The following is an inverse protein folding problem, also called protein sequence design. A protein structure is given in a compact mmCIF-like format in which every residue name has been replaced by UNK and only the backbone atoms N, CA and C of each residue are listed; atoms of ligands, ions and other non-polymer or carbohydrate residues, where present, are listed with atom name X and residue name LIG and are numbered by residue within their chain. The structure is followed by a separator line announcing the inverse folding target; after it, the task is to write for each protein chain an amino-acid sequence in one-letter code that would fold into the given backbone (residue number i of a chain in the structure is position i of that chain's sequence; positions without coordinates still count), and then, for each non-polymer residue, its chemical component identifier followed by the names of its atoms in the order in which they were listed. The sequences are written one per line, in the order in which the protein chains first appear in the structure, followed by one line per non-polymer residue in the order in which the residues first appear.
data_IF_737764252850
#
_entry.id   IF_737764252850
#
_cell.length_a   1.000
_cell.length_b   1.000
_cell.length_c   1.000
_cell.angle_alpha   90.00
_cell.angle_beta   90.00
_cell.angle_gamma   90.00
#
_symmetry.space_group_name_H-M   'P 1'
#
loop_
_entity.id
_entity.type
_entity.pdbx_description
1 polymer ?
#
# COMPACT_ATOMS: atom_id res chain seq x y z
N UNK A 1 20.60 -10.92 2.02
CA UNK A 1 20.22 -10.42 0.85
C UNK A 1 19.05 -11.67 0.21
N UNK A 2 20.09 -12.63 -0.45
CA UNK A 2 19.17 -13.93 -0.97
C UNK A 2 18.37 -14.62 -0.18
N UNK A 3 18.29 -14.97 0.94
CA UNK A 3 17.24 -15.84 1.85
C UNK A 3 15.89 -14.44 1.80
N UNK A 4 16.14 -12.77 2.05
CA UNK A 4 14.92 -12.19 2.12
C UNK A 4 14.35 -12.46 0.68
N UNK A 5 15.42 -12.46 -0.14
CA UNK A 5 15.09 -12.40 -1.72
C UNK A 5 14.26 -12.99 -2.39
N UNK A 6 14.56 -14.83 -2.23
CA UNK A 6 13.48 -15.91 -2.24
C UNK A 6 12.56 -16.24 -1.50
N UNK A 7 12.59 -15.71 -0.28
CA UNK A 7 11.23 -15.33 0.56
C UNK A 7 10.30 -14.46 0.17
N UNK A 8 10.56 -13.41 -0.36
CA UNK A 8 9.91 -12.60 -1.19
C UNK A 8 9.24 -12.93 -2.41
N UNK A 9 10.35 -13.54 -2.91
CA UNK A 9 9.78 -14.50 -4.13
C UNK A 9 8.59 -15.66 -4.02
N UNK A 10 9.09 -16.71 -3.38
CA UNK A 10 8.30 -17.46 -2.80
C UNK A 10 6.79 -16.51 -2.28
N UNK A 11 6.42 -15.61 -1.36
CA UNK A 11 5.37 -15.06 -0.52
C UNK A 11 4.51 -14.25 -2.17
N UNK A 12 5.38 -13.68 -3.41
CA UNK A 12 4.80 -13.39 -4.05
C UNK A 12 4.58 -14.52 -4.88
N UNK A 13 4.57 -15.17 -5.03
CA UNK A 13 4.27 -16.27 -5.78
C UNK A 13 3.31 -17.51 -5.56
N UNK A 14 3.10 -17.12 -3.57
CA UNK A 14 2.03 -17.96 -3.53
C UNK A 14 0.85 -16.97 -3.04
N UNK A 15 0.99 -15.85 -3.11
CA UNK A 15 -0.40 -14.47 -3.22
C UNK A 15 -0.68 -14.73 -4.55
N UNK A 16 0.25 -14.95 -5.89
CA UNK A 16 -0.52 -14.96 -7.31
C UNK A 16 -1.10 -16.06 -7.32
N UNK A 17 -0.86 -17.20 -6.65
CA UNK A 17 -1.86 -18.35 -7.18
C UNK A 17 -2.85 -18.43 -6.64
N UNK A 18 -2.84 -18.24 -4.91
CA UNK A 18 -4.13 -18.13 -4.31
C UNK A 18 -5.24 -16.97 -4.82
N UNK A 19 -4.58 -15.94 -5.70
CA UNK A 19 -5.51 -14.96 -6.00
C UNK A 19 -6.31 -15.65 -7.50
N UNK A 20 -5.27 -16.39 -8.23
CA UNK A 20 -5.81 -17.03 -9.23
C UNK A 20 -6.99 -18.43 -8.92
N UNK A 21 -6.68 -18.80 -7.75
CA UNK A 21 -7.61 -20.38 -7.68
C UNK A 21 -8.97 -19.56 -6.71
N UNK A 22 -8.39 -18.49 -6.32
CA UNK A 22 -9.71 -17.72 -5.54
C UNK A 22 -11.18 -17.92 -6.48
N UNK A 23 -12.20 -18.37 -5.53
CA UNK A 23 -13.84 -18.18 -6.03
C UNK A 23 -14.35 -17.45 -6.24
N UNK A 24 -14.04 -16.50 -4.88
CA UNK A 24 -14.36 -15.25 -4.26
C UNK A 24 -14.61 -14.07 -5.26
N UNK A 25 -15.53 -13.10 -5.19
CA UNK A 25 -15.28 -11.75 -5.66
C UNK A 25 -14.36 -10.73 -4.94
N UNK A 26 -13.33 -11.80 -4.19
CA UNK A 26 -12.43 -10.79 -3.14
C UNK A 26 -11.47 -10.33 -3.80
N UNK A 27 -10.41 -9.05 -3.41
CA UNK A 27 -9.35 -8.85 -4.59
C UNK A 27 -8.06 -9.15 -3.12
N UNK A 28 -8.48 -9.66 -2.15
CA UNK A 28 -7.12 -9.93 -1.36
C UNK A 28 -6.55 -10.95 -0.69
N UNK A 29 -5.83 -11.21 0.04
CA UNK A 29 -5.27 -12.17 0.87
C UNK A 29 -6.39 -11.74 2.39
N UNK A 30 -7.01 -12.55 2.33
CA UNK A 30 -8.02 -12.88 3.84
C UNK A 30 -9.56 -12.17 3.94
N UNK A 31 -9.71 -12.19 2.31
CA UNK A 31 -11.23 -12.05 1.87
C UNK A 31 -12.33 -13.15 1.37
N UNK A 32 -11.56 -14.09 2.47
CA UNK A 32 -12.27 -15.64 2.15
C UNK A 32 -13.60 -15.34 3.14
N UNK A 33 -14.80 -14.57 2.41
CA UNK A 33 -16.08 -14.54 3.20
C UNK A 33 -16.45 -14.22 4.08
N UNK A 34 -15.39 -14.33 5.43
CA UNK A 34 -15.70 -14.56 6.73
C UNK A 34 -15.02 -13.60 7.56
N UNK A 35 -14.41 -12.55 6.98
CA UNK A 35 -13.68 -11.82 7.68
C UNK A 35 -14.72 -10.46 7.91
N UNK A 36 -15.42 -10.86 9.34
CA UNK A 36 -16.34 -9.70 10.35
C UNK A 36 -15.49 -8.24 10.10
N UNK A 37 -16.09 -7.29 9.81
CA UNK A 37 -15.64 -5.94 9.72
C UNK A 37 -14.86 -5.56 10.65
N UNK A 38 -13.31 -5.72 10.62
CA UNK A 38 -12.46 -5.57 11.69
C UNK A 38 -12.92 -3.80 12.43
N UNK A 39 -13.13 -3.47 13.33
CA UNK A 39 -13.36 -2.89 13.97
C UNK A 39 -12.31 -1.26 13.75
N UNK A 40 -12.98 -0.07 13.43
CA UNK A 40 -12.10 0.59 12.82
C UNK A 40 -11.55 1.38 13.20
N UNK A 41 -11.00 1.25 14.81
CA UNK A 41 -9.66 1.18 15.85
C UNK A 41 -8.81 0.24 15.58
N UNK A 42 -8.92 -0.97 15.70
CA UNK A 42 -8.28 -2.09 14.96
C UNK A 42 -7.48 -1.68 13.63
N UNK A 43 -8.11 -1.38 12.68
CA UNK A 43 -7.68 -0.61 11.47
C UNK A 43 -6.91 0.46 11.07
N UNK A 44 -6.92 1.81 12.46
CA UNK A 44 -6.34 2.64 12.43
C UNK A 44 -5.14 2.17 13.06
N UNK A 45 -5.27 1.46 14.28
CA UNK A 45 -4.29 1.40 14.96
C UNK A 45 -3.26 0.64 13.86
N UNK A 46 -3.74 -0.16 13.67
CA UNK A 46 -2.71 -1.15 12.16
C UNK A 46 -2.15 -0.21 11.44
N UNK A 47 -2.57 0.84 11.05
CA UNK A 47 -2.05 1.84 9.99
C UNK A 47 -0.92 2.52 10.60
N UNK A 48 -1.39 3.46 11.71
CA UNK A 48 -0.55 3.66 12.54
C UNK A 48 1.01 3.48 12.62
N UNK A 49 0.52 1.73 13.94
CA UNK A 49 1.37 1.18 13.88
C UNK A 49 2.72 0.80 12.60
N UNK A 50 2.13 0.47 11.31
CA UNK A 50 3.02 0.02 10.20
C UNK A 50 3.53 1.03 9.70
N UNK A 51 2.55 2.97 9.38
CA UNK A 51 3.21 3.81 9.03
C UNK A 51 4.34 4.12 9.99
N UNK A 52 4.63 3.86 11.43
CA UNK A 52 5.70 4.40 12.19
C UNK A 52 6.22 3.81 12.15
N UNK A 53 6.51 1.89 11.96
CA UNK A 53 7.94 1.10 12.11
C UNK A 53 8.21 1.06 10.28
N UNK A 54 7.77 2.27 9.82
CA UNK A 54 8.31 2.19 8.38
C UNK A 54 9.47 3.13 8.13
N UNK A 55 10.97 2.80 8.84
CA UNK A 55 12.10 3.84 8.66
C UNK A 55 12.19 4.42 7.84
N UNK A 56 11.81 3.70 6.60
CA UNK A 56 12.38 4.29 5.05
C UNK A 56 11.53 5.85 4.65
N UNK A 57 10.10 5.88 5.43
CA UNK A 57 9.49 7.06 5.46
C UNK A 57 10.18 8.22 5.99
N UNK A 58 10.29 7.81 7.34
CA UNK A 58 10.88 9.00 8.44
C UNK A 58 12.42 9.25 7.64
N UNK A 59 13.41 8.44 7.61
CA UNK A 59 14.62 8.37 7.14
C UNK A 59 14.38 9.80 5.33
N UNK A 60 13.63 9.54 4.56
CA UNK A 60 13.46 10.60 3.56
C UNK A 60 12.95 11.72 4.24
N UNK A 61 12.06 11.96 5.38
CA UNK A 61 11.29 12.92 5.55
C UNK A 61 12.56 13.84 6.63
N UNK A 62 13.59 13.28 6.86
CA UNK A 62 14.60 13.58 8.04
C UNK A 62 15.80 14.52 6.47
N UNK A 63 15.81 13.32 5.65
CA UNK A 63 17.09 14.12 4.57
C UNK A 63 16.09 14.97 4.32
N UNK A 64 14.94 15.43 3.86
CA UNK A 64 14.42 16.52 2.71
C UNK A 64 13.85 17.73 3.32
N UNK A 65 13.00 17.19 4.79
CA UNK A 65 12.46 18.35 5.65
C UNK A 65 13.30 19.70 5.71
N UNK A 66 14.72 19.53 6.41
CA UNK A 66 15.71 20.56 6.43
C UNK A 66 16.28 21.59 5.03
N UNK A 67 15.59 21.10 3.75
CA UNK A 67 16.41 21.65 2.72
C UNK A 67 14.91 22.94 2.48
N UNK A 68 14.17 22.64 3.09
CA UNK A 68 12.97 23.40 2.61
C UNK A 68 12.62 24.70 4.29
N UNK A 69 13.61 24.64 5.15
CA UNK A 69 13.50 25.26 6.17
C UNK A 69 14.73 25.98 6.03
N UNK A 70 14.12 27.85 6.46
CA UNK A 70 15.26 28.62 6.40
C UNK A 70 15.50 29.34 7.92
N UNK A 71 16.11 29.21 8.53
CA UNK A 71 16.89 29.17 10.03
C UNK A 71 16.88 30.89 10.18
N UNK A 72 16.97 31.81 9.40
CA UNK A 72 17.30 33.37 9.76
C UNK A 72 15.81 33.63 9.40
N UNK A 73 14.67 32.85 8.73
CA UNK A 73 13.56 33.15 8.46
C UNK A 73 12.75 34.17 9.81
N UNK A 74 11.98 34.95 9.16
CA UNK A 74 10.98 35.17 10.92
C UNK A 74 10.10 34.61 11.51
N UNK A 75 9.62 33.10 10.93
CA UNK A 75 8.78 32.19 11.32
C UNK A 75 10.24 31.34 12.12
N UNK A 76 10.29 30.62 13.38
CA UNK A 76 10.84 29.71 13.84
C UNK A 76 10.96 28.42 12.93
N UNK A 77 11.82 27.82 13.03
CA UNK A 77 12.46 26.27 12.44
C UNK A 77 11.07 25.62 12.77
N UNK A 78 10.86 24.91 14.03
CA UNK A 78 9.19 24.01 14.45
C UNK A 78 7.60 24.78 13.71
N UNK A 79 8.17 26.31 13.83
CA UNK A 79 6.53 26.47 12.78
C UNK A 79 6.79 26.33 11.60
N UNK A 80 7.88 26.25 10.57
CA UNK A 80 7.89 25.77 9.19
C UNK A 80 7.28 24.30 9.40
N UNK A 81 8.51 23.51 10.26
CA UNK A 81 7.77 21.94 10.06
C UNK A 81 6.53 22.22 10.11
N UNK A 82 5.73 22.66 11.34
CA UNK A 82 4.74 22.22 11.48
C UNK A 82 3.54 22.97 10.62
N UNK A 83 3.89 23.82 9.92
CA UNK A 83 3.66 23.99 8.38
C UNK A 83 3.30 23.52 7.37
N UNK A 84 4.61 22.84 7.01
CA UNK A 84 5.09 21.92 6.59
C UNK A 84 4.38 20.24 6.69
N UNK A 85 4.28 19.85 7.57
CA UNK A 85 4.10 18.85 8.28
C UNK A 85 2.36 18.74 8.03
N UNK A 86 1.40 19.83 8.74
CA UNK A 86 -0.04 20.08 7.74
C UNK A 86 -0.22 20.27 6.79
N UNK A 87 0.70 20.77 5.78
CA UNK A 87 0.31 20.63 4.08
C UNK A 87 0.45 19.42 3.85
N UNK A 88 1.50 18.53 4.43
CA UNK A 88 1.97 17.09 3.83
C UNK A 88 0.46 16.28 4.17
N UNK A 89 0.10 16.46 5.73
CA UNK A 89 -1.02 15.53 5.93
C UNK A 89 -2.27 16.12 5.66
N UNK A 90 -2.26 17.49 4.95
CA UNK A 90 -3.52 17.96 4.32
C UNK A 90 -3.52 16.92 2.71
N UNK A 91 -2.61 16.49 2.26
CA UNK A 91 -2.44 16.07 0.33
C UNK A 91 -2.84 14.73 0.85
N UNK A 92 -1.81 13.75 2.01
CA UNK A 92 -2.27 12.80 2.24
C UNK A 92 -3.70 12.63 2.44
N UNK A 93 -4.69 13.17 2.91
CA UNK A 93 -5.80 13.35 3.31
C UNK A 93 -6.87 13.66 2.24
N UNK A 94 -6.50 14.07 1.38
CA UNK A 94 -6.98 14.06 -0.38
C UNK A 94 -6.76 12.81 -0.76
N UNK A 95 -5.68 12.97 -1.05
CA UNK A 95 -4.90 12.16 -1.97
C UNK A 95 -5.94 10.58 -1.38
N UNK A 96 -5.53 10.45 -0.52
CA UNK A 96 -5.81 8.70 0.04
C UNK A 96 -7.19 8.62 0.37
N UNK A 97 -7.83 9.51 0.81
CA UNK A 97 -9.06 10.30 0.68
C UNK A 97 -10.18 9.59 -0.77
N UNK A 98 -9.27 10.43 -2.02
CA UNK A 98 -9.92 10.18 -3.03
C UNK A 98 -10.21 8.50 -3.32
N UNK A 99 -8.56 8.09 -3.48
CA UNK A 99 -8.16 7.07 -3.62
C UNK A 99 -8.72 5.87 -2.73
N UNK A 100 -9.52 6.37 -1.62
CA UNK A 100 -10.06 5.24 -0.70
C UNK A 100 -11.74 4.89 -1.24
N UNK A 101 -12.29 6.02 -1.27
CA UNK A 101 -13.96 6.41 -1.99
C UNK A 101 -13.98 5.69 -3.15
N UNK A 102 -12.74 5.93 -4.07
CA UNK A 102 -12.74 5.53 -5.51
C UNK A 102 -12.69 4.19 -5.11
N UNK A 103 -12.28 3.14 -4.13
CA UNK A 103 -11.55 1.65 -4.12
C UNK A 103 -13.32 1.51 -3.60
N UNK A 104 -13.87 2.00 -3.15
CA UNK A 104 -15.26 1.70 -2.23
C UNK A 104 -16.31 1.74 -3.60
N UNK A 105 -16.49 2.49 -4.10
CA UNK A 105 -17.32 2.65 -5.27
C UNK A 105 -16.72 1.23 -6.51
N UNK A 106 -15.60 1.31 -6.76
CA UNK A 106 -14.87 0.15 -7.84
C UNK A 106 -15.26 -0.87 -7.43
N UNK A 107 -15.17 -1.02 -5.80
CA UNK A 107 -15.41 -2.24 -4.69
C UNK A 107 -17.10 -2.60 -5.52
N UNK A 108 -17.60 -1.83 -5.01
CA UNK A 108 -19.47 -2.43 -5.50
C UNK A 108 -19.47 -2.75 -6.91
N UNK A 109 -19.39 -1.56 -8.00
CA UNK A 109 -18.98 -1.99 -9.36
C UNK A 109 -18.35 -3.36 -9.49
N UNK A 110 -17.39 -3.84 -9.05
CA UNK A 110 -16.60 -4.88 -9.64
C UNK A 110 -17.67 -6.26 -8.76
N UNK A 111 -18.36 -6.11 -7.73
CA UNK A 111 -19.36 -6.95 -6.99
C UNK A 111 -20.54 -7.32 -7.70
N UNK A 112 -21.38 -6.18 -8.81
CA UNK A 112 -22.17 -6.50 -9.85
C UNK A 112 -22.07 -6.72 -10.88
N UNK A 113 -20.48 -6.62 -11.33
CA UNK A 113 -19.98 -7.13 -12.52
C UNK A 113 -18.75 -8.45 -12.63
N UNK A 114 -19.19 -9.27 -12.48
CA UNK A 114 -18.73 -10.87 -12.12
C UNK A 114 -17.15 -10.96 -12.73
N UNK A 115 -17.52 -10.42 -14.37
CA UNK A 115 -16.97 -10.36 -15.49
C UNK A 115 -15.50 -9.87 -15.28
N UNK A 116 -15.71 -8.31 -14.98
CA UNK A 116 -14.64 -7.32 -15.13
C UNK A 116 -14.17 -7.90 -13.23
N UNK A 117 -14.47 -8.13 -12.58
CA UNK A 117 -13.72 -8.74 -11.31
C UNK A 117 -12.83 -10.01 -11.24
N UNK A 118 -13.57 -10.67 -12.42
CA UNK A 118 -12.10 -12.44 -12.74
C UNK A 118 -11.01 -11.63 -13.25
N UNK A 119 -11.47 -10.49 -14.67
CA UNK A 119 -10.61 -10.20 -15.24
C UNK A 119 -9.05 -9.25 -14.88
N UNK A 120 -9.59 -8.47 -13.38
CA UNK A 120 -8.47 -7.52 -13.19
C UNK A 120 -8.45 -8.87 -12.32
N UNK A 121 -8.86 -10.05 -11.30
CA UNK A 121 -8.01 -10.76 -10.58
C UNK A 121 -6.74 -11.81 -11.46
N UNK A 122 -7.27 -11.90 -12.10
CA UNK A 122 -6.73 -13.07 -13.50
C UNK A 122 -5.32 -11.76 -13.59
N UNK A 123 -5.44 -10.87 -14.20
CA UNK A 123 -4.70 -9.39 -14.36
C UNK A 123 -3.83 -10.03 -12.79
N UNK A 124 -4.13 -8.86 -11.98
CA UNK A 124 -2.94 -9.11 -10.67
C UNK A 124 -2.50 -10.26 -10.29
N UNK A 125 -2.80 -11.45 -10.34
CA UNK A 125 -2.23 -12.92 -9.98
C UNK A 125 -1.34 -13.30 -10.88
N UNK A 126 -1.64 -12.85 -12.59
CA UNK A 126 -0.26 -13.07 -13.38
C UNK A 126 1.06 -12.23 -12.86
N UNK A 127 0.25 -10.73 -12.74
CA UNK A 127 1.72 -9.58 -12.82
C UNK A 127 2.15 -10.20 -11.00
N UNK A 128 1.35 -10.44 -10.25
CA UNK A 128 2.40 -10.87 -8.82
C UNK A 128 3.21 -12.45 -9.62
N UNK A 129 3.24 -13.41 -10.08
CA UNK A 129 3.24 -14.34 -10.00
C UNK A 129 4.63 -13.95 -11.39
N UNK A 130 4.58 -13.34 -12.26
CA UNK A 130 5.44 -12.83 -12.96
C UNK A 130 6.70 -12.19 -12.04
N UNK A 131 6.35 -11.16 -11.35
CA UNK A 131 7.07 -10.57 -10.34
C UNK A 131 7.98 -11.42 -9.17
N UNK A 132 7.13 -12.33 -8.89
CA UNK A 132 7.96 -13.40 -8.41
C UNK A 132 8.59 -14.44 -8.81
N UNK A 133 8.15 -14.62 -10.30
CA UNK A 133 9.58 -15.43 -11.24
C UNK A 133 10.51 -14.31 -11.26
N UNK A 134 10.46 -12.86 -11.43
CA UNK A 134 11.22 -11.99 -11.73
C UNK A 134 12.65 -12.00 -10.80
N UNK A 135 11.93 -12.26 -9.71
CA UNK A 135 12.86 -11.46 -8.17
C UNK A 135 13.53 -12.86 -8.06
N UNK A 136 12.82 -14.18 -8.05
CA UNK A 136 13.39 -15.68 -7.79
C UNK A 136 14.60 -15.32 -9.14
N UNK A 137 14.08 -15.27 -10.20
CA UNK A 137 15.62 -15.43 -11.56
C UNK A 137 15.58 -13.61 -12.42
N UNK A 138 16.81 -13.31 -11.43
CA UNK A 138 16.71 -11.67 -12.03
C UNK A 138 17.76 -12.22 -13.26
N UNK A 139 17.09 -11.90 -14.40
CA UNK A 139 17.37 -12.42 -16.15
C UNK A 139 19.37 -11.86 -16.33
N UNK A 140 19.97 -12.48 -16.22
CA UNK A 140 21.38 -12.11 -17.01
C UNK A 140 21.29 -11.10 -17.39
N UNK A 141 21.98 -10.10 -16.64
CA UNK A 141 22.47 -8.49 -17.35
C UNK A 141 23.44 -8.39 -16.72
#
# INVERSE_FOLDING_TARGET
FEAVRYAGAAYLLYLGVRMLLSKGTGFGPGDDGDGGAKPDAAVLRQGFITAFLNPKGLVLFFSLLPQFVTPSAALPVAGQLLVLGLVHTFNCLVIYGAVGLGAGHLGEVLKRRLGLARMIRWLSGSVLIALGLRMAFPGQR
#
